data_IF_010300599622
#
_entry.id   IF_010300599622
#
_cell.length_a   1.000
_cell.length_b   1.000
_cell.length_c   1.000
_cell.angle_alpha   90.00
_cell.angle_beta   90.00
_cell.angle_gamma   90.00
#
_symmetry.space_group_name_H-M   'P 1'
#
loop_
_entity.id
_entity.type
_entity.pdbx_description
1 polymer ?
#
# COMPACT_ATOMS: atom_id res chain seq x y z
N UNK A 1 11.42 26.42 -8.90
CA UNK A 1 10.75 25.81 -10.41
C UNK A 1 10.22 24.63 -9.88
N UNK A 2 8.57 24.81 -10.74
CA UNK A 2 7.63 24.02 -10.37
C UNK A 2 7.67 23.17 -11.45
N UNK A 3 7.16 21.73 -11.32
CA UNK A 3 7.01 21.24 -11.77
C UNK A 3 5.91 20.78 -12.86
N UNK A 4 6.14 21.08 -14.14
CA UNK A 4 4.87 20.94 -14.90
C UNK A 4 4.17 19.62 -15.27
N UNK A 5 5.41 18.67 -15.95
CA UNK A 5 4.44 16.84 -16.33
C UNK A 5 6.22 16.59 -16.10
N UNK A 6 5.83 14.92 -16.04
CA UNK A 6 6.87 14.08 -16.16
C UNK A 6 5.93 13.36 -17.09
N UNK A 7 6.95 12.68 -18.10
CA UNK A 7 6.52 11.48 -18.70
C UNK A 7 7.18 10.53 -18.75
N UNK A 8 7.42 9.15 -18.84
CA UNK A 8 8.07 8.29 -19.04
C UNK A 8 7.87 7.25 -20.02
N UNK A 9 8.63 7.35 -20.49
CA UNK A 9 9.22 6.14 -22.05
C UNK A 9 9.42 5.04 -21.65
N UNK A 10 8.29 4.13 -21.84
CA UNK A 10 8.77 2.74 -21.34
C UNK A 10 9.34 2.09 -22.13
N UNK A 11 9.66 2.11 -23.33
CA UNK A 11 9.90 1.60 -24.38
C UNK A 11 11.29 1.99 -24.84
N UNK A 12 11.99 2.80 -24.27
CA UNK A 12 13.29 3.56 -24.08
C UNK A 12 13.65 3.74 -22.73
N UNK A 13 13.12 3.50 -21.60
CA UNK A 13 13.26 3.51 -20.34
C UNK A 13 13.81 4.79 -20.29
N UNK A 14 13.16 5.87 -20.64
CA UNK A 14 13.60 7.29 -20.63
C UNK A 14 12.68 8.01 -19.91
N UNK A 15 13.10 9.26 -19.11
CA UNK A 15 12.38 9.85 -18.42
C UNK A 15 11.67 11.27 -18.90
N UNK A 16 10.84 11.91 -19.30
CA UNK A 16 11.20 13.21 -19.72
C UNK A 16 10.41 14.43 -18.66
N UNK A 17 11.15 15.42 -18.16
CA UNK A 17 11.42 16.23 -16.94
C UNK A 17 10.79 17.48 -17.46
N UNK A 18 9.75 17.74 -17.30
CA UNK A 18 9.26 19.51 -17.81
C UNK A 18 9.19 20.67 -16.33
N UNK A 19 9.74 21.03 -16.37
CA UNK A 19 9.64 22.36 -14.66
C UNK A 19 9.77 23.52 -14.97
N UNK A 20 8.72 24.54 -14.67
CA UNK A 20 9.04 26.31 -14.69
C UNK A 20 9.85 26.56 -13.95
N UNK A 21 10.58 27.57 -14.00
CA UNK A 21 11.32 28.12 -13.72
C UNK A 21 10.66 29.66 -13.91
N UNK A 22 11.23 31.15 -13.14
CA UNK A 22 10.99 31.94 -13.83
C UNK A 22 10.81 32.99 -14.73
N UNK A 23 12.31 32.52 -15.13
CA UNK A 23 12.71 32.71 -16.22
C UNK A 23 12.35 31.88 -17.96
N UNK A 24 12.04 31.24 -17.43
CA UNK A 24 12.51 29.96 -18.82
C UNK A 24 11.72 28.54 -18.22
N UNK A 25 11.64 27.62 -19.31
CA UNK A 25 11.35 26.22 -19.12
C UNK A 25 12.16 25.30 -19.24
N UNK A 26 12.25 24.23 -18.27
CA UNK A 26 13.31 23.48 -18.37
C UNK A 26 12.19 22.09 -18.77
N UNK A 27 13.12 21.90 -19.79
CA UNK A 27 12.93 20.45 -20.14
C UNK A 27 13.41 19.24 -20.94
N UNK A 28 13.71 18.34 -20.39
CA UNK A 28 15.19 17.18 -20.30
C UNK A 28 15.10 16.09 -20.23
N UNK A 29 15.22 14.97 -20.88
CA UNK A 29 15.64 13.70 -21.07
C UNK A 29 16.47 12.72 -20.01
N UNK A 30 15.69 12.11 -18.93
CA UNK A 30 16.87 11.15 -18.41
C UNK A 30 16.75 9.90 -19.17
N UNK A 31 18.32 9.50 -19.16
CA UNK A 31 18.80 7.96 -19.72
C UNK A 31 17.92 7.19 -18.32
N UNK A 32 18.01 5.92 -19.46
CA UNK A 32 17.21 4.60 -18.73
C UNK A 32 18.36 4.06 -17.48
N UNK A 33 19.56 4.10 -17.47
CA UNK A 33 19.86 3.74 -15.89
C UNK A 33 19.71 4.99 -14.71
N UNK A 34 19.39 6.40 -15.17
CA UNK A 34 19.24 7.24 -14.15
C UNK A 34 17.94 7.25 -13.89
N UNK A 35 17.34 6.72 -14.85
CA UNK A 35 15.38 6.53 -14.74
C UNK A 35 15.17 5.72 -13.88
N UNK A 36 15.79 4.22 -13.84
CA UNK A 36 15.88 2.67 -13.01
C UNK A 36 16.71 3.33 -11.54
N UNK A 37 17.64 4.01 -11.17
CA UNK A 37 18.26 4.44 -10.13
C UNK A 37 17.43 4.82 -9.19
N UNK A 38 17.10 6.72 -10.12
CA UNK A 38 15.22 6.98 -9.32
C UNK A 38 14.49 6.17 -8.94
N UNK A 39 14.12 5.31 -9.55
CA UNK A 39 13.34 4.75 -9.24
C UNK A 39 12.91 3.37 -7.97
N UNK A 40 14.50 3.29 -8.43
CA UNK A 40 14.97 2.19 -7.13
C UNK A 40 15.79 2.67 -5.82
N UNK A 41 15.66 4.30 -5.73
CA UNK A 41 16.25 5.15 -4.74
C UNK A 41 15.13 6.05 -4.07
N UNK A 42 14.00 6.25 -4.56
CA UNK A 42 13.16 7.08 -4.88
C UNK A 42 12.54 6.63 -2.97
N UNK A 43 12.28 5.96 -2.69
CA UNK A 43 11.18 5.44 -1.73
C UNK A 43 12.59 5.50 -0.41
N UNK A 44 13.73 5.26 -0.26
CA UNK A 44 14.39 5.46 1.06
C UNK A 44 15.16 7.03 0.53
N UNK A 45 15.39 7.45 -0.14
CA UNK A 45 15.18 9.15 -0.18
C UNK A 45 14.19 9.78 0.43
N UNK A 46 12.94 9.37 0.16
CA UNK A 46 11.85 10.34 0.72
C UNK A 46 12.09 10.06 1.98
N UNK A 47 12.11 8.52 2.91
CA UNK A 47 11.74 8.52 3.84
C UNK A 47 12.74 9.02 4.76
N UNK A 48 14.26 8.90 3.93
CA UNK A 48 15.11 10.02 4.76
C UNK A 48 14.65 11.40 5.10
N UNK A 49 14.61 11.96 4.20
CA UNK A 49 14.20 13.38 3.94
C UNK A 49 12.82 13.82 4.88
N UNK A 50 11.67 12.76 5.07
CA UNK A 50 11.40 13.33 6.04
C UNK A 50 11.42 12.41 7.73
N UNK A 51 12.30 11.76 7.71
CA UNK A 51 12.60 11.69 9.42
C UNK A 51 13.72 12.74 9.10
N UNK A 52 14.63 12.90 8.66
CA UNK A 52 15.95 13.62 8.81
C UNK A 52 15.55 15.36 9.09
N UNK A 53 14.45 15.31 7.65
CA UNK A 53 14.47 17.25 7.42
C UNK A 53 15.28 17.56 6.49
N UNK A 54 16.45 16.69 6.05
CA UNK A 54 17.67 16.84 5.25
C UNK A 54 17.87 16.13 3.88
N UNK A 55 18.68 16.94 3.12
CA UNK A 55 19.11 15.84 2.09
C UNK A 55 19.96 14.90 2.43
N UNK A 56 20.16 13.93 2.16
CA UNK A 56 21.70 12.64 2.58
C UNK A 56 22.90 13.23 2.51
N UNK A 57 23.95 13.49 2.84
CA UNK A 57 25.16 13.27 1.88
C UNK A 57 25.52 12.80 0.57
N UNK A 58 26.00 13.79 -0.55
CA UNK A 58 26.27 12.86 -2.07
C UNK A 58 25.26 12.40 -2.77
N UNK A 59 25.64 12.60 -4.08
CA UNK A 59 24.97 12.39 -5.43
C UNK A 59 24.32 11.06 -5.36
N UNK A 60 22.74 10.95 -5.13
CA UNK A 60 22.68 9.47 -5.72
C UNK A 60 22.41 8.73 -6.30
N UNK A 61 22.26 10.12 -7.63
CA UNK A 61 21.62 9.37 -9.13
C UNK A 61 22.74 10.70 -9.90
N UNK A 62 22.72 9.62 -11.13
CA UNK A 62 24.06 10.79 -12.20
C UNK A 62 23.16 11.70 -12.52
N UNK A 63 22.03 11.99 -12.66
CA UNK A 63 21.45 13.27 -13.02
C UNK A 63 20.65 14.00 -12.41
N UNK A 64 20.30 13.51 -10.98
CA UNK A 64 20.13 14.25 -9.48
C UNK A 64 21.43 14.38 -8.60
N UNK A 65 21.31 15.27 -9.01
CA UNK A 65 22.17 15.70 -7.53
C UNK A 65 22.02 16.61 -6.76
N UNK A 66 22.14 16.11 -5.18
CA UNK A 66 21.96 16.63 -3.99
C UNK A 66 22.93 17.04 -2.89
N UNK A 67 22.16 18.54 -2.78
CA UNK A 67 22.70 19.33 -2.31
C UNK A 67 22.33 19.78 -1.01
N UNK A 68 23.31 18.78 0.29
CA UNK A 68 22.95 18.65 1.45
C UNK A 68 22.52 20.36 2.64
N UNK A 69 23.60 21.07 1.61
CA UNK A 69 23.74 22.47 2.28
C UNK A 69 22.42 23.50 2.03
N UNK A 70 22.66 23.22 0.95
CA UNK A 70 21.54 24.19 0.10
C UNK A 70 20.08 23.78 0.31
N UNK A 71 20.01 22.57 0.89
CA UNK A 71 19.08 21.30 0.77
C UNK A 71 17.93 21.30 -0.55
N UNK A 72 18.64 21.63 -1.43
CA UNK A 72 18.06 21.45 -3.22
C UNK A 72 18.43 19.81 -3.64
N UNK A 73 17.93 19.73 -4.98
CA UNK A 73 17.96 19.10 -5.64
C UNK A 73 18.26 19.31 -7.00
N UNK A 74 19.17 18.96 -7.69
CA UNK A 74 19.55 19.65 -9.36
C UNK A 74 19.27 18.60 -10.15
N UNK A 75 18.40 18.68 -11.22
CA UNK A 75 18.59 17.80 -12.13
C UNK A 75 19.15 18.23 -13.64
N UNK A 76 20.50 17.65 -14.08
CA UNK A 76 21.22 17.44 -15.06
C UNK A 76 20.60 17.56 -16.36
N UNK A 77 20.59 18.75 -17.27
CA UNK A 77 19.81 18.31 -18.26
C UNK A 77 21.12 18.45 -19.59
N UNK A 78 21.50 17.85 -20.11
CA UNK A 78 22.79 17.91 -20.95
C UNK A 78 23.74 18.59 -20.02
N UNK A 79 24.42 19.94 -20.41
CA UNK A 79 25.22 20.68 -19.83
C UNK A 79 24.68 21.77 -18.90
N UNK A 80 23.48 21.70 -18.67
CA UNK A 80 23.17 22.78 -17.79
C UNK A 80 22.17 21.63 -16.21
N UNK A 81 22.34 22.58 -15.56
CA UNK A 81 22.06 21.41 -14.33
C UNK A 81 20.93 22.83 -13.67
N UNK A 82 19.55 22.54 -12.89
CA UNK A 82 18.88 23.14 -12.50
C UNK A 82 18.40 22.65 -11.35
N UNK A 83 18.51 23.79 -10.22
CA UNK A 83 17.70 23.10 -8.78
C UNK A 83 16.65 23.09 -9.02
N UNK A 84 15.90 21.99 -8.24
CA UNK A 84 14.21 21.37 -7.63
C UNK A 84 14.63 22.09 -5.97
N UNK A 85 13.39 22.56 -5.78
CA UNK A 85 13.57 22.64 -4.72
C UNK A 85 12.74 21.11 -3.94
N UNK A 86 12.71 21.43 -2.50
CA UNK A 86 12.49 19.99 -1.92
C UNK A 86 10.66 19.60 -2.48
N UNK A 87 9.76 20.04 -2.56
CA UNK A 87 8.55 19.92 -2.73
C UNK A 87 8.24 19.54 -4.43
N UNK A 88 9.17 20.10 -5.27
CA UNK A 88 9.02 20.01 -6.43
C UNK A 88 9.98 18.28 -6.99
N UNK A 89 11.22 18.29 -6.10
CA UNK A 89 11.42 16.51 -5.57
C UNK A 89 10.97 15.99 -5.41
N UNK A 90 9.65 15.73 -4.45
CA UNK A 90 9.00 14.98 -3.66
C UNK A 90 7.91 14.83 -5.10
N UNK A 91 7.70 15.57 -5.84
CA UNK A 91 6.17 15.49 -6.83
C UNK A 91 7.22 14.59 -8.05
N UNK A 92 8.25 14.90 -8.27
CA UNK A 92 9.22 13.94 -9.08
C UNK A 92 9.36 13.02 -8.74
N UNK A 93 9.60 12.43 -7.72
CA UNK A 93 9.69 11.28 -6.94
C UNK A 93 8.17 10.60 -7.24
N UNK A 94 7.48 10.69 -6.57
CA UNK A 94 5.83 10.37 -6.89
C UNK A 94 5.79 9.76 -8.03
N UNK A 95 5.83 10.91 -9.04
CA UNK A 95 5.16 10.62 -10.45
C UNK A 95 6.50 9.24 -11.12
N UNK A 96 7.29 9.50 -10.62
CA UNK A 96 8.14 8.49 -11.23
C UNK A 96 7.80 7.23 -10.36
N UNK A 97 7.56 6.87 -9.59
CA UNK A 97 6.97 6.04 -8.58
C UNK A 97 5.76 5.77 -9.35
N UNK A 98 4.99 6.10 -9.08
CA UNK A 98 3.38 6.23 -10.30
C UNK A 98 3.98 5.45 -11.28
N UNK A 99 4.64 6.09 -12.17
CA UNK A 99 4.66 5.50 -13.53
C UNK A 99 5.26 4.35 -13.82
N UNK A 100 6.35 3.98 -13.19
CA UNK A 100 7.16 2.45 -12.56
C UNK A 100 6.08 1.89 -12.40
N UNK A 101 5.18 2.04 -11.19
CA UNK A 101 4.36 0.82 -10.65
C UNK A 101 3.15 0.46 -12.03
N UNK A 102 2.34 1.74 -12.83
CA UNK A 102 1.63 1.42 -13.86
C UNK A 102 1.86 0.29 -14.29
N UNK A 103 3.35 0.64 -15.33
CA UNK A 103 4.04 -0.25 -16.28
C UNK A 103 4.68 -2.02 -15.99
N UNK A 104 4.76 -1.46 -14.35
CA UNK A 104 5.26 -2.81 -13.62
C UNK A 104 3.53 -3.80 -13.54
N UNK A 105 2.75 -3.54 -13.11
CA UNK A 105 1.59 -3.99 -13.43
C UNK A 105 1.07 -4.07 -15.01
N UNK A 106 1.09 -3.08 -15.96
CA UNK A 106 0.55 -3.69 -17.08
C UNK A 106 1.80 -5.02 -18.08
N UNK A 107 3.26 -4.95 -17.36
CA UNK A 107 3.83 -6.34 -18.21
C UNK A 107 3.62 -7.71 -17.23
N UNK A 108 3.37 -7.67 -16.03
CA UNK A 108 3.16 -8.98 -15.95
C UNK A 108 1.90 -9.74 -15.60
N UNK A 109 2.02 -10.38 -17.18
CA UNK A 109 0.89 -11.31 -17.13
C UNK A 109 0.81 -12.89 -16.37
N UNK A 110 -0.14 -12.97 -15.70
CA UNK A 110 -0.58 -13.97 -14.88
C UNK A 110 0.04 -15.17 -15.58
N UNK A 111 0.66 -15.95 -14.85
CA UNK A 111 0.48 -17.43 -15.87
C UNK A 111 -1.01 -18.35 -15.92
N UNK A 112 -1.07 -18.73 -17.17
CA UNK A 112 -2.65 -18.74 -17.64
C UNK A 112 -2.63 -19.68 -16.48
N UNK A 113 -3.85 -20.27 -16.43
CA UNK A 113 -4.79 -21.38 -15.77
C UNK A 113 -4.55 -21.21 -13.94
N UNK A 114 -3.87 -20.55 -13.55
CA UNK A 114 -3.77 -20.80 -11.78
C UNK A 114 -5.17 -20.30 -11.18
N UNK A 115 -5.53 -21.24 -10.28
CA UNK A 115 -6.59 -20.52 -9.45
C UNK A 115 -6.00 -19.21 -8.87
N UNK A 116 -7.07 -18.26 -7.82
CA UNK A 116 -6.88 -17.24 -6.79
C UNK A 116 -5.75 -17.90 -6.04
N UNK A 117 -5.39 -19.13 -5.18
CA UNK A 117 -4.92 -19.49 -4.21
C UNK A 117 -3.55 -19.54 -5.08
N UNK A 118 -3.37 -20.53 -6.06
CA UNK A 118 -2.08 -20.92 -6.13
C UNK A 118 -1.27 -20.13 -6.99
N UNK A 119 -2.25 -19.23 -7.93
CA UNK A 119 -1.32 -17.76 -8.04
C UNK A 119 -0.79 -16.68 -7.27
N UNK A 120 -1.66 -16.67 -6.25
CA UNK A 120 -1.03 -15.67 -4.62
C UNK A 120 0.20 -16.82 -4.16
N UNK A 121 0.11 -17.75 -3.88
CA UNK A 121 1.13 -18.47 -3.22
C UNK A 121 2.67 -18.88 -4.19
N UNK A 122 2.52 -18.66 -5.93
CA UNK A 122 3.39 -18.49 -6.64
C UNK A 122 3.98 -17.73 -6.42
N UNK A 123 3.41 -16.13 -6.19
CA UNK A 123 3.79 -14.97 -6.07
C UNK A 123 4.62 -14.60 -4.82
N UNK A 124 4.55 -14.90 -3.60
CA UNK A 124 5.16 -15.28 -2.58
C UNK A 124 6.15 -16.44 -2.94
N UNK A 125 6.53 -17.04 -3.31
CA UNK A 125 7.10 -18.21 -3.50
C UNK A 125 8.62 -17.99 -4.17
N UNK A 126 8.00 -16.45 -5.29
CA UNK A 126 8.78 -16.53 -6.22
C UNK A 126 9.50 -14.99 -5.91
N UNK A 127 9.18 -14.24 -5.44
CA UNK A 127 9.62 -12.93 -4.91
C UNK A 127 8.99 -11.70 -5.64
N UNK A 128 7.51 -12.28 -6.11
CA UNK A 128 7.04 -11.61 -6.99
C UNK A 128 5.59 -10.67 -6.03
N UNK A 129 5.83 -10.39 -4.78
CA UNK A 129 5.02 -9.77 -3.75
C UNK A 129 5.53 -8.39 -3.62
N UNK A 130 5.54 -7.61 -5.13
CA UNK A 130 6.26 -6.55 -5.30
C UNK A 130 5.16 -4.97 -4.16
N UNK A 131 4.00 -5.72 -3.91
CA UNK A 131 3.55 -4.93 -3.20
C UNK A 131 3.80 -4.86 -1.32
N UNK A 132 5.10 -5.92 -1.14
CA UNK A 132 5.02 -5.58 0.28
C UNK A 132 6.16 -4.59 0.76
N UNK A 133 6.16 -3.92 2.23
CA UNK A 133 6.56 -3.09 2.40
C UNK A 133 7.90 -3.57 3.80
N UNK A 134 8.23 -4.27 4.54
CA UNK A 134 8.79 -5.22 4.96
C UNK A 134 8.09 -4.41 6.37
N UNK A 135 6.93 -3.65 6.75
CA UNK A 135 6.77 -3.20 7.62
C UNK A 135 4.90 -2.81 7.45
N UNK A 136 4.13 -2.77 8.75
CA UNK A 136 2.99 -2.39 7.81
C UNK A 136 3.09 -0.74 8.27
N UNK A 137 2.37 -0.48 7.01
CA UNK A 137 2.02 0.77 6.35
C UNK A 137 1.67 2.08 7.39
N UNK A 138 2.25 3.54 6.82
CA UNK A 138 2.84 4.16 7.99
C UNK A 138 1.22 4.61 8.25
N UNK A 139 -0.10 4.98 7.31
CA UNK A 139 -1.35 5.19 7.86
C UNK A 139 -2.22 4.49 8.84
N UNK A 140 -2.12 3.20 8.73
CA UNK A 140 -2.48 2.26 9.53
C UNK A 140 -1.63 2.63 10.82
N UNK A 141 -0.53 2.18 10.64
CA UNK A 141 0.27 2.82 12.41
C UNK A 141 -0.08 3.75 13.32
N UNK A 142 -0.69 4.87 12.01
CA UNK A 142 -0.66 6.16 12.65
C UNK A 142 -2.23 6.32 13.47
N UNK A 143 -3.35 5.40 12.37
CA UNK A 143 -4.49 5.54 12.40
C UNK A 143 -4.69 4.62 13.62
N UNK A 144 -4.56 3.33 13.97
CA UNK A 144 -4.69 2.38 14.77
C UNK A 144 -3.70 2.95 16.28
N UNK A 145 -2.78 3.69 16.34
CA UNK A 145 -2.76 3.99 17.66
C UNK A 145 -2.94 4.71 18.30
N UNK A 146 -3.89 5.97 17.58
CA UNK A 146 -4.76 6.66 17.98
C UNK A 146 -5.89 5.73 18.44
N UNK A 147 -6.59 4.61 17.50
CA UNK A 147 -7.80 3.54 17.88
C UNK A 147 -7.38 2.37 17.89
N UNK A 148 -6.68 2.42 18.87
CA UNK A 148 -6.00 0.75 19.00
C UNK A 148 -7.49 -0.34 19.45
N UNK A 149 -7.56 -1.88 19.03
CA UNK A 149 -8.23 -2.82 19.65
C UNK A 149 -8.35 -2.07 21.38
N UNK A 150 -9.66 -2.29 21.92
CA UNK A 150 -10.10 -2.33 23.20
C UNK A 150 -9.93 -3.81 23.70
N UNK A 151 -9.94 -3.61 25.35
CA UNK A 151 -10.28 -4.67 26.18
C UNK A 151 -10.95 -5.99 25.86
N UNK A 152 -10.63 -6.94 25.47
CA UNK A 152 -11.55 -7.98 25.22
C UNK A 152 -11.72 -7.95 23.60
N UNK A 153 -12.01 -7.15 22.97
CA UNK A 153 -11.86 -7.06 21.27
C UNK A 153 -11.06 -8.33 20.66
N UNK A 154 -11.68 -8.89 19.73
CA UNK A 154 -11.24 -9.92 18.89
C UNK A 154 -11.19 -9.07 17.37
N UNK A 155 -9.86 -9.14 16.69
CA UNK A 155 -9.43 -8.24 15.65
C UNK A 155 -9.24 -9.27 14.21
N UNK A 156 -8.93 -9.26 13.30
CA UNK A 156 -9.08 -9.84 12.26
C UNK A 156 -8.44 -9.09 10.75
N UNK A 157 -7.43 -9.63 10.48
CA UNK A 157 -6.39 -8.82 9.22
C UNK A 157 -7.14 -9.64 8.02
N UNK A 158 -8.13 -9.16 7.07
CA UNK A 158 -8.00 -10.11 5.62
C UNK A 158 -7.11 -9.93 4.99
N UNK A 159 -6.89 -11.26 3.86
CA UNK A 159 -5.62 -11.22 3.10
C UNK A 159 -4.19 -10.30 3.80
N UNK A 160 -4.00 -10.95 4.89
CA UNK A 160 -3.02 -10.59 5.79
C UNK A 160 -1.33 -10.77 5.82
N UNK A 161 -0.85 -10.98 4.28
CA UNK A 161 0.01 -11.52 3.53
C UNK A 161 1.50 -12.06 4.85
N UNK A 162 2.37 -10.83 5.01
CA UNK A 162 3.29 -11.36 6.09
C UNK A 162 3.22 -11.02 7.54
N UNK A 163 1.83 -10.43 7.62
CA UNK A 163 1.44 -10.47 9.05
C UNK A 163 1.57 -9.31 9.26
N UNK A 164 2.12 -8.24 8.98
CA UNK A 164 2.50 -6.65 9.56
C UNK A 164 1.25 -6.04 10.28
N UNK A 165 0.39 -5.84 9.90
CA UNK A 165 -0.91 -4.92 10.15
C UNK A 165 -1.10 -6.25 11.34
N UNK A 166 -1.75 -7.68 11.53
CA UNK A 166 -1.56 -8.14 12.34
C UNK A 166 -0.94 -8.31 13.63
N UNK A 167 0.45 -8.32 13.41
CA UNK A 167 1.48 -8.26 14.42
C UNK A 167 0.99 -6.53 14.87
N UNK A 168 1.30 -5.59 14.19
CA UNK A 168 0.58 -3.93 14.93
C UNK A 168 -0.43 -4.61 15.48
N UNK A 169 -1.82 -4.95 15.38
CA UNK A 169 -2.34 -4.86 16.30
C UNK A 169 -2.50 -5.64 17.66
N UNK A 170 -1.58 -6.60 17.11
CA UNK A 170 -0.98 -7.16 18.81
C UNK A 170 -0.35 -6.53 19.52
N UNK A 171 0.43 -5.61 19.02
CA UNK A 171 1.13 -4.68 19.84
C UNK A 171 0.38 -3.16 20.52
N UNK A 172 -0.36 -3.14 20.06
CA UNK A 172 -1.23 -2.30 20.19
C UNK A 172 -2.36 -2.48 20.93
N UNK A 173 -2.74 -3.73 21.05
CA UNK A 173 -4.01 -3.95 21.85
C UNK A 173 -3.15 -4.83 23.20
N UNK A 174 -4.39 -4.67 24.13
CA UNK A 174 -4.21 -5.00 25.35
C UNK A 174 -3.45 -6.65 25.56
N UNK A 175 -3.10 -6.70 26.23
CA UNK A 175 -2.55 -8.03 26.47
C UNK A 175 -3.54 -9.31 26.20
N UNK A 176 -4.99 -9.23 26.74
CA UNK A 176 -5.77 -10.30 26.03
C UNK A 176 -6.42 -10.28 25.09
N UNK A 177 -6.20 -9.28 23.98
CA UNK A 177 -6.46 -8.97 22.93
C UNK A 177 -6.10 -10.01 21.92
N UNK A 178 -6.88 -10.88 21.14
CA UNK A 178 -6.87 -11.65 19.99
C UNK A 178 -6.62 -11.03 18.65
N UNK A 179 -5.41 -11.16 17.87
CA UNK A 179 -5.89 -11.29 16.83
C UNK A 179 -5.87 -12.58 15.80
N UNK A 180 -6.49 -12.74 14.63
CA UNK A 180 -6.55 -13.53 13.70
C UNK A 180 -6.52 -12.69 12.12
N UNK A 181 -4.75 -13.61 11.45
CA UNK A 181 -4.63 -13.23 10.01
C UNK A 181 -5.04 -14.21 9.36
N UNK A 182 -5.84 -13.51 8.08
CA UNK A 182 -6.19 -14.86 7.08
C UNK A 182 -5.74 -14.53 5.94
N UNK A 183 -4.94 -15.57 5.61
CA UNK A 183 -4.30 -15.50 3.62
C UNK A 183 -4.50 -16.55 3.06
N UNK A 184 -5.52 -16.69 1.66
CA UNK A 184 -5.39 -17.78 0.71
C UNK A 184 -4.02 -18.31 0.54
N UNK A 185 -2.63 -17.57 0.71
CA UNK A 185 -1.79 -18.08 0.20
C UNK A 185 -1.32 -19.03 1.38
N UNK A 186 -0.58 -20.66 1.53
CA UNK A 186 0.14 -21.27 2.25
C UNK A 186 1.25 -20.40 2.96
N UNK A 187 2.23 -19.67 1.68
CA UNK A 187 3.69 -19.43 2.13
C UNK A 187 3.16 -18.21 3.21
N UNK A 188 2.71 -17.03 2.51
CA UNK A 188 1.96 -15.78 3.23
C UNK A 188 1.84 -15.92 4.93
N UNK A 189 1.15 -17.36 5.16
CA UNK A 189 0.93 -17.76 6.71
C UNK A 189 2.21 -18.31 7.00
N UNK A 190 2.70 -19.27 6.36
CA UNK A 190 4.06 -19.27 6.74
C UNK A 190 5.08 -18.57 7.62
N UNK A 191 5.21 -17.03 6.35
CA UNK A 191 5.96 -16.14 6.74
C UNK A 191 5.43 -15.51 8.24
N UNK A 192 4.33 -15.05 8.11
CA UNK A 192 3.50 -14.45 8.89
C UNK A 192 3.52 -14.79 10.56
N UNK A 193 3.35 -16.23 10.45
CA UNK A 193 4.01 -17.38 11.46
C UNK A 193 5.16 -17.14 12.15
N UNK A 194 6.18 -17.22 11.65
CA UNK A 194 7.45 -16.89 11.73
C UNK A 194 7.90 -15.75 12.09
N UNK A 195 7.21 -15.09 11.63
CA UNK A 195 7.31 -13.38 12.43
C UNK A 195 6.92 -13.56 13.45
N UNK A 196 5.56 -13.84 13.85
CA UNK A 196 5.03 -13.95 14.92
C UNK A 196 5.84 -14.03 16.42
N UNK A 197 6.56 -15.60 15.88
CA UNK A 197 7.18 -16.35 16.66
C UNK A 197 8.85 -15.33 16.93
N UNK A 198 9.28 -14.81 15.98
CA UNK A 198 10.22 -14.23 16.40
C UNK A 198 10.52 -12.85 17.16
N UNK A 199 8.80 -12.17 17.04
CA UNK A 199 8.48 -11.06 18.13
C UNK A 199 7.98 -11.27 18.86
N UNK A 200 7.97 -12.89 19.21
CA UNK A 200 7.16 -13.21 20.77
C UNK A 200 5.91 -12.83 20.95
N UNK A 201 5.16 -12.85 19.70
CA UNK A 201 2.91 -12.39 19.49
C UNK A 201 2.53 -13.84 19.64
N UNK A 202 3.42 -14.76 19.26
CA UNK A 202 2.36 -16.08 19.21
C UNK A 202 1.76 -16.54 19.91
N UNK A 203 1.28 -16.16 20.97
CA UNK A 203 0.38 -16.09 21.80
C UNK A 203 -0.67 -15.30 21.49
N UNK A 204 -0.68 -14.60 20.80
CA UNK A 204 -1.61 -13.26 20.67
C UNK A 204 -1.73 -13.30 19.62
N UNK A 205 -1.39 -13.37 18.49
CA UNK A 205 -1.62 -13.88 17.13
C UNK A 205 -1.89 -14.92 16.19
N UNK A 206 -2.72 -15.35 15.70
CA UNK A 206 -2.90 -16.87 14.84
C UNK A 206 -3.16 -16.70 13.35
N UNK A 207 -2.22 -16.95 12.86
CA UNK A 207 -2.35 -17.08 11.24
C UNK A 207 -3.01 -18.08 10.09
N UNK A 208 -4.25 -18.23 9.85
CA UNK A 208 -4.72 -19.16 9.24
C UNK A 208 -4.84 -19.28 7.51
N UNK A 209 -4.37 -20.09 7.01
CA UNK A 209 -4.82 -20.20 5.53
C UNK A 209 -6.07 -20.68 5.44
N UNK A 210 -6.88 -19.26 4.65
CA UNK A 210 -8.68 -19.02 4.71
C UNK A 210 -8.84 -18.45 3.33
N UNK A 211 -9.65 -19.02 2.75
CA UNK A 211 -10.44 -18.00 1.59
C UNK A 211 -11.72 -17.60 2.40
N UNK A 212 -11.15 -15.74 2.44
CA UNK A 212 -12.37 -15.16 2.82
C UNK A 212 -13.57 -15.55 2.26
N UNK A 213 -14.28 -15.70 1.44
CA UNK A 213 -15.63 -15.84 0.20
C UNK A 213 -16.20 -16.76 1.35
N UNK A 214 -15.65 -17.80 1.16
CA UNK A 214 -15.76 -19.42 2.21
C UNK A 214 -16.16 -19.36 3.27
N UNK A 215 -15.18 -18.72 4.32
CA UNK A 215 -15.16 -18.89 5.70
C UNK A 215 -16.24 -18.83 6.26
N UNK A 216 -16.96 -17.95 6.34
CA UNK A 216 -17.74 -17.61 7.15
C UNK A 216 -19.38 -18.41 6.60
N UNK A 217 -19.15 -19.15 5.38
CA UNK A 217 -20.12 -19.65 4.93
C UNK A 217 -20.02 -21.18 5.57
N UNK A 218 -18.74 -21.92 5.81
CA UNK A 218 -17.70 -23.13 5.92
C UNK A 218 -17.61 -22.91 7.30
N UNK A 219 -17.62 -22.32 7.93
CA UNK A 219 -17.77 -22.33 9.77
C UNK A 219 -18.36 -20.70 10.04
N UNK A 220 -19.80 -21.64 10.61
CA UNK A 220 -20.67 -20.20 10.63
C UNK A 220 -20.39 -19.42 12.60
N UNK A 221 -19.69 -20.16 13.04
CA UNK A 221 -18.84 -19.86 14.21
C UNK A 221 -18.27 -18.43 14.43
N UNK A 222 -17.30 -18.35 12.84
CA UNK A 222 -16.61 -17.44 12.67
C UNK A 222 -17.90 -15.71 12.27
N UNK A 223 -19.16 -16.28 12.09
CA UNK A 223 -20.03 -15.19 11.30
C UNK A 223 -20.15 -14.21 13.10
N UNK A 224 -20.35 -13.08 13.04
CA UNK A 224 -20.16 -11.70 13.83
C UNK A 224 -19.32 -11.65 15.25
N UNK A 225 -17.92 -12.71 14.71
CA UNK A 225 -17.05 -13.09 15.87
C UNK A 225 -16.33 -11.95 16.74
N UNK A 226 -15.85 -10.84 15.34
CA UNK A 226 -15.04 -10.05 15.51
C UNK A 226 -15.84 -8.81 15.53
N UNK A 227 -14.84 -7.91 16.24
CA UNK A 227 -15.00 -6.53 16.82
C UNK A 227 -14.63 -5.58 15.48
N UNK A 228 -12.96 -6.05 15.44
CA UNK A 228 -12.44 -5.20 14.38
C UNK A 228 -11.64 -6.04 13.25
N UNK A 229 -12.23 -5.77 12.09
CA UNK A 229 -11.51 -6.01 10.36
C UNK A 229 -10.50 -4.51 10.34
N UNK A 230 -9.73 -5.25 9.52
CA UNK A 230 -8.62 -4.37 9.35
C UNK A 230 -8.28 -4.95 8.07
N UNK A 231 -8.12 -4.48 6.85
CA UNK A 231 -7.64 -4.31 5.32
C UNK A 231 -6.58 -3.87 4.63
N UNK A 232 -5.56 -3.93 4.20
CA UNK A 232 -4.57 -3.77 3.65
C UNK A 232 -4.72 -3.85 2.34
N UNK A 233 -4.77 -3.53 0.82
CA UNK A 233 -4.60 -3.56 -0.19
C UNK A 233 -5.09 -5.52 -0.91
N UNK A 234 -5.94 -5.88 0.14
CA UNK A 234 -7.06 -7.03 -0.01
C UNK A 234 -7.75 -6.87 -0.92
N UNK A 235 -8.82 -5.28 -0.83
CA UNK A 235 -10.09 -5.35 -1.83
C UNK A 235 -9.20 -5.21 -3.30
N UNK A 236 -8.48 -4.41 -3.98
CA UNK A 236 -7.76 -4.39 -5.28
C UNK A 236 -6.71 -5.26 -5.40
N UNK A 237 -6.75 -6.65 -5.04
CA UNK A 237 -6.12 -8.20 -5.16
C UNK A 237 -7.59 -8.63 -5.88
N UNK A 238 -8.83 -7.86 -5.76
CA UNK A 238 -10.07 -9.09 -5.55
C UNK A 238 -10.31 -8.25 -7.32
N UNK A 239 -11.06 -9.49 -8.18
CA UNK A 239 -11.97 -9.17 -9.67
C UNK A 239 -12.78 -8.06 -9.13
N UNK A 240 -13.14 -6.93 -9.97
CA UNK A 240 -14.24 -5.99 -9.51
C UNK A 240 -15.79 -6.79 -9.24
N UNK A 241 -15.91 -8.30 -9.90
CA UNK A 241 -17.09 -8.77 -10.44
C UNK A 241 -17.41 -9.52 -8.85
N UNK A 242 -16.10 -9.53 -8.30
CA UNK A 242 -16.69 -10.03 -6.31
C UNK A 242 -16.19 -9.13 -5.76
N UNK A 243 -16.45 -7.73 -5.86
CA UNK A 243 -16.09 -6.86 -4.53
C UNK A 243 -17.29 -6.70 -4.49
N UNK A 244 -18.68 -7.15 -4.62
CA UNK A 244 -20.01 -6.89 -3.51
C UNK A 244 -19.88 -8.54 -2.65
N UNK A 245 -19.47 -9.71 -3.30
CA UNK A 245 -18.90 -10.87 -2.27
C UNK A 245 -18.31 -10.51 -0.91
N UNK A 246 -17.09 -9.77 -1.54
CA UNK A 246 -16.00 -9.10 -0.47
C UNK A 246 -16.58 -8.28 0.82
N UNK A 247 -17.62 -7.36 0.65
CA UNK A 247 -18.36 -6.30 1.63
C UNK A 247 -18.96 -7.53 2.21
N UNK A 248 -19.36 -8.42 1.47
CA UNK A 248 -20.87 -8.97 2.65
C UNK A 248 -19.62 -10.19 2.96
N UNK A 249 -18.61 -10.73 2.45
CA UNK A 249 -17.70 -11.66 3.42
C UNK A 249 -17.06 -11.04 4.64
N UNK A 250 -16.63 -9.97 4.52
CA UNK A 250 -16.11 -8.72 5.76
C UNK A 250 -17.00 -8.38 6.62
N UNK A 251 -18.58 -8.32 6.16
CA UNK A 251 -19.84 -7.82 6.98
C UNK A 251 -19.80 -9.20 8.19
N UNK A 252 -20.46 -10.00 7.58
CA UNK A 252 -20.79 -11.45 8.52
C UNK A 252 -19.29 -11.89 9.31
N UNK A 253 -18.36 -11.44 9.02
CA UNK A 253 -17.33 -12.04 9.93
C UNK A 253 -17.26 -10.84 10.94
N UNK A 254 -17.67 -9.61 10.73
CA UNK A 254 -17.62 -8.62 11.96
C UNK A 254 -19.17 -8.76 12.48
N UNK A 255 -19.26 -8.56 14.01
CA UNK A 255 -20.63 -8.65 14.64
C UNK A 255 -21.04 -7.41 14.23
N UNK A 256 -22.56 -6.99 14.57
CA UNK A 256 -23.27 -5.82 14.46
C UNK A 256 -22.62 -4.53 15.38
N UNK A 257 -22.46 -3.52 14.71
CA UNK A 257 -21.67 -2.52 15.55
C UNK A 257 -20.39 -2.59 15.22
N UNK A 258 -19.48 -3.38 15.08
CA UNK A 258 -17.86 -3.79 14.89
C UNK A 258 -17.36 -2.75 13.51
N UNK A 259 -16.33 -2.92 13.63
CA UNK A 259 -15.45 -1.97 12.83
C UNK A 259 -14.55 -2.51 11.81
N UNK A 260 -15.09 -1.52 10.23
CA UNK A 260 -14.11 -2.15 9.50
C UNK A 260 -13.23 -1.16 9.59
N UNK A 261 -11.75 -1.19 9.39
CA UNK A 261 -10.44 -0.29 9.38
C UNK A 261 -10.16 -0.43 8.11
N UNK A 262 -10.21 -0.30 6.87
CA UNK A 262 -9.13 -0.33 5.67
C UNK A 262 -8.38 0.71 4.97
N UNK A 263 -7.07 0.53 4.26
CA UNK A 263 -6.27 1.25 3.55
C UNK A 263 -6.89 0.77 2.20
N UNK A 264 -7.37 1.30 1.26
CA UNK A 264 -7.47 1.04 0.04
C UNK A 264 -7.03 1.29 -1.11
N UNK A 265 -6.06 0.87 -1.89
CA UNK A 265 -5.44 1.24 -3.20
C UNK A 265 -6.23 1.75 -4.46
N UNK A 266 -6.28 2.71 -4.82
CA UNK A 266 -7.00 3.94 -5.39
C UNK A 266 -6.44 3.94 -6.78
N UNK A 267 -6.98 3.59 -7.85
CA UNK A 267 -6.17 3.59 -9.10
C UNK A 267 -6.42 3.16 -10.54
N UNK A 268 -6.27 3.74 -11.77
CA UNK A 268 -6.92 3.81 -12.47
C UNK A 268 -5.77 3.07 -13.55
N UNK A 269 -4.87 1.87 -13.26
CA UNK A 269 -4.05 1.08 -14.03
C UNK A 269 -5.09 -0.06 -14.83
N UNK A 270 -4.74 -0.25 -16.17
CA UNK A 270 -5.24 -1.64 -16.09
C UNK A 270 -4.46 -2.73 -16.10
N UNK A 271 -5.69 -3.73 -16.20
CA UNK A 271 -4.97 -5.13 -15.84
C UNK A 271 -5.50 -5.40 -14.32
N UNK A 272 -4.74 -6.29 -13.73
CA UNK A 272 -4.58 -6.69 -12.33
C UNK A 272 -4.35 -8.16 -11.96
N UNK A 273 -4.01 -8.58 -10.57
CA UNK A 273 -3.94 -7.19 -9.67
C UNK A 273 -2.90 -6.66 -9.51
N UNK A 274 -2.63 -5.32 -9.01
CA UNK A 274 -4.20 -4.82 -8.50
C UNK A 274 -4.88 -4.59 -9.29
N UNK A 275 -6.25 -4.82 -9.47
CA UNK A 275 -7.32 -4.05 -10.29
C UNK A 275 -7.53 -2.81 -9.83
N UNK A 276 -7.99 -1.66 -10.91
CA UNK A 276 -8.37 -0.63 -10.69
C UNK A 276 -9.43 0.13 -9.78
N UNK A 277 -9.65 0.62 -8.48
CA UNK A 277 -10.31 1.13 -8.07
C UNK A 277 -10.45 2.69 -7.86
N UNK A 278 -11.64 3.03 -7.37
CA UNK A 278 -11.65 4.49 -7.30
C UNK A 278 -12.25 4.72 -5.73
N UNK A 279 -12.16 5.66 -4.90
CA UNK A 279 -13.01 6.12 -3.72
C UNK A 279 -14.60 6.38 -3.95
N UNK A 280 -15.24 6.48 -5.43
CA UNK A 280 -16.32 6.52 -5.20
C UNK A 280 -16.72 5.19 -5.32
N UNK A 281 -15.83 3.99 -6.10
CA UNK A 281 -16.47 2.59 -6.03
C UNK A 281 -16.57 2.24 -4.48
N UNK A 282 -15.14 2.61 -3.66
CA UNK A 282 -15.20 1.65 -2.39
C UNK A 282 -16.64 2.45 -1.54
N UNK A 283 -16.66 3.57 -1.62
CA UNK A 283 -17.48 4.19 -0.60
C UNK A 283 -19.08 3.70 -1.04
N UNK A 284 -19.69 3.38 -2.27
CA UNK A 284 -20.99 3.11 -2.95
C UNK A 284 -21.14 1.12 -2.17
N UNK A 285 -19.47 0.86 -2.27
CA UNK A 285 -19.84 -0.61 -2.05
C UNK A 285 -20.20 -0.79 -0.45
N UNK A 286 -19.26 -0.49 0.17
CA UNK A 286 -19.75 0.13 1.16
C UNK A 286 -21.00 0.16 2.65
N UNK A 287 -21.10 1.41 1.43
CA UNK A 287 -22.80 2.18 2.19
C UNK A 287 -23.65 0.99 1.77
N UNK A 288 -23.65 0.10 1.43
CA UNK A 288 -24.80 -1.36 1.00
C UNK A 288 -24.98 -1.56 2.43
N UNK A 289 -23.70 -1.86 3.26
CA UNK A 289 -23.86 -3.17 4.59
C UNK A 289 -23.35 -2.15 6.44
N UNK A 290 -22.13 -0.74 5.74
CA UNK A 290 -21.88 0.29 6.17
C UNK A 290 -22.01 1.68 6.43
N UNK A 291 -21.69 1.91 7.85
CA UNK A 291 -21.82 3.58 7.45
C UNK A 291 -20.14 4.22 8.04
N UNK A 292 -19.67 4.97 6.80
CA UNK A 292 -18.75 5.16 6.91
C UNK A 292 -18.56 6.66 7.79
N UNK A 293 -17.32 6.15 9.01
CA UNK A 293 -17.64 7.00 10.33
C UNK A 293 -16.38 8.12 10.09
N UNK A 294 -15.57 7.63 9.13
CA UNK A 294 -13.77 8.45 8.97
C UNK A 294 -13.55 8.21 7.78
N UNK A 295 -13.29 9.06 6.82
CA UNK A 295 -12.29 8.49 5.40
C UNK A 295 -11.39 9.62 5.22
N UNK A 296 -10.24 9.43 4.58
CA UNK A 296 -9.10 10.48 4.41
C UNK A 296 -8.41 9.77 3.34
N UNK A 297 -7.57 10.89 2.34
CA UNK A 297 -6.53 10.47 1.28
C UNK A 297 -5.61 10.80 1.91
N UNK A 298 -4.28 10.09 2.53
CA UNK A 298 -3.34 10.15 3.84
C UNK A 298 -2.21 10.33 3.10
N UNK A 299 -1.48 11.69 3.99
CA UNK A 299 -0.55 12.28 3.07
C UNK A 299 0.92 11.48 3.72
N UNK A 300 0.74 10.26 4.83
CA UNK A 300 1.95 9.62 4.98
C UNK A 300 1.64 8.04 4.06
N UNK A 301 1.12 8.43 3.20
CA UNK A 301 1.17 7.15 2.25
C UNK A 301 2.41 6.53 2.08
N UNK A 302 3.19 5.43 1.81
CA UNK A 302 4.32 5.13 1.19
C UNK A 302 4.45 5.95 -0.45
N UNK A 303 5.38 6.02 -0.92
CA UNK A 303 5.90 7.36 -1.99
C UNK A 303 5.31 6.73 -2.89
N UNK A 304 5.30 5.77 -3.29
CA UNK A 304 4.58 4.83 -4.59
C UNK A 304 2.79 4.64 -4.72
N UNK A 305 2.52 4.62 -3.54
CA UNK A 305 1.01 5.05 -3.34
C UNK A 305 0.70 6.48 -3.20
N UNK A 306 1.13 7.45 -2.77
CA UNK A 306 0.98 8.95 -1.88
C UNK A 306 -0.05 9.10 -3.06
N UNK A 307 -1.27 9.47 -2.26
CA UNK A 307 -2.46 10.36 -2.80
C UNK A 307 -3.82 9.31 -4.09
N UNK A 308 -2.88 7.93 -3.78
CA UNK A 308 -3.85 6.74 -4.45
C UNK A 308 -3.86 5.74 -3.48
N UNK A 309 -4.31 6.18 -1.82
CA UNK A 309 -4.58 5.60 -0.92
C UNK A 309 -5.83 6.27 -0.06
N UNK A 310 -7.59 5.20 0.33
CA UNK A 310 -8.18 5.55 0.74
C UNK A 310 -8.10 5.02 1.65
N UNK A 311 -7.99 5.81 3.11
CA UNK A 311 -8.21 5.14 4.18
C UNK A 311 -9.71 5.36 4.72
N UNK A 312 -10.12 4.83 5.29
CA UNK A 312 -11.79 4.33 5.90
C UNK A 312 -12.05 3.87 6.81
N UNK A 313 -12.62 3.68 8.28
CA UNK A 313 -13.52 3.82 8.77
C UNK A 313 -14.65 3.34 8.98
N UNK A 314 -15.65 2.33 9.11
CA UNK A 314 -16.78 2.29 8.70
C UNK A 314 -17.54 0.93 9.97
N UNK A 315 -18.79 1.67 10.15
CA UNK A 315 -19.37 0.55 11.47
C UNK A 315 -20.36 -0.31 10.45
N UNK A 316 -20.22 -1.48 10.53
CA UNK A 316 -21.13 -2.23 10.74
C UNK A 316 -22.55 -2.19 11.03
N UNK A 317 -23.23 -2.14 10.42
CA UNK A 317 -25.07 -1.61 10.93
C UNK A 317 -25.88 -2.64 11.63
N UNK A 318 -26.12 -2.61 12.13
CA UNK A 318 -27.06 -3.17 13.32
C UNK A 318 -28.30 -3.37 12.46
N UNK A 319 -28.89 -4.58 12.08
CA UNK A 319 -29.93 -4.66 11.24
C UNK A 319 -30.84 -5.79 12.16
#
# INVERSE_FOLDING_TARGET
MELRSLHLDVGKLTTQVRAHHPERVVDCELGAESTQRILAGGEPLVSYLRTSGRLPPGGWFDELWLDAEAQTVSVRCGEATEALDFQAMQTLLRELARTARREAVARKPDPPGLTPEARWEYLYQHGGDGWEMGKATPPLVRYLTVHPPLRGERSLVVGCGRGHEALLLARLGPPESQVVGIDIAPAAVVIATRQSVAEGLSDRVTFLQQDLFGWPTSDASQRGRYDLVVEHNCFCAIEPHRRDEYVQAVAALLRPGGRLVGLFYTHDYPGGPPYASSAEEIRARLRSTFDITYEEVPADSAITRAGQELLVQAVRRRC
#
